data_IF_978237255311
#
_entry.id   IF_978237255311
#
_cell.length_a   1.000
_cell.length_b   1.000
_cell.length_c   1.000
_cell.angle_alpha   90.00
_cell.angle_beta   90.00
_cell.angle_gamma   90.00
#
_symmetry.space_group_name_H-M   'P 1'
#
loop_
_entity.id
_entity.type
_entity.pdbx_description
1 polymer ?
#
# COMPACT_ATOMS: atom_id res chain seq x y z
N UNK A 1 -8.45 -10.82 -10.97
CA UNK A 1 -8.55 -11.97 -10.31
C UNK A 1 -8.46 -12.72 -9.22
N UNK A 2 -9.32 -13.57 -8.74
CA UNK A 2 -9.10 -14.14 -7.39
C UNK A 2 -8.07 -15.76 -7.64
N UNK A 3 -6.52 -15.40 -6.89
CA UNK A 3 -5.64 -16.26 -7.19
C UNK A 3 -6.18 -17.08 -6.06
N UNK A 4 -5.87 -18.51 -6.26
CA UNK A 4 -5.56 -19.97 -5.28
C UNK A 4 -5.17 -19.50 -3.79
N UNK A 5 -6.01 -19.91 -3.15
CA UNK A 5 -5.57 -19.82 -1.83
C UNK A 5 -4.91 -18.04 -1.10
N UNK A 6 -5.66 -17.11 -1.92
CA UNK A 6 -5.04 -15.52 -1.40
C UNK A 6 -4.11 -15.75 -2.13
N UNK A 7 -3.07 -16.29 -2.76
CA UNK A 7 -1.62 -16.07 -2.67
C UNK A 7 -1.13 -16.02 -4.60
N UNK A 8 -0.92 -14.71 -4.99
CA UNK A 8 -0.82 -14.59 -5.89
C UNK A 8 0.66 -15.30 -6.27
N UNK A 9 1.32 -15.47 -7.38
CA UNK A 9 2.73 -15.30 -7.26
C UNK A 9 3.24 -14.62 -8.15
N UNK A 10 4.79 -14.48 -8.03
CA UNK A 10 5.72 -13.21 -8.67
C UNK A 10 5.16 -12.74 -10.46
N UNK A 11 4.81 -13.80 -10.73
CA UNK A 11 4.33 -13.74 -12.45
C UNK A 11 2.99 -12.82 -12.68
N UNK A 12 1.98 -13.47 -11.74
CA UNK A 12 0.73 -12.58 -11.76
C UNK A 12 0.93 -11.54 -11.04
N UNK A 13 1.65 -11.07 -10.32
CA UNK A 13 1.43 -9.93 -9.48
C UNK A 13 2.37 -8.96 -10.44
N UNK A 14 3.29 -9.31 -10.94
CA UNK A 14 3.92 -8.68 -12.42
C UNK A 14 3.21 -8.76 -13.32
N UNK A 15 2.30 -9.04 -14.10
CA UNK A 15 1.47 -9.11 -15.19
C UNK A 15 0.11 -8.23 -14.85
N UNK A 16 -0.19 -7.95 -13.76
CA UNK A 16 -1.56 -7.41 -13.09
C UNK A 16 -0.95 -5.79 -12.35
N UNK A 17 0.39 -5.40 -12.52
CA UNK A 17 0.94 -4.78 -11.74
C UNK A 17 0.97 -3.20 -13.27
N UNK A 18 1.06 -4.08 -14.24
CA UNK A 18 0.31 -2.80 -15.17
C UNK A 18 -0.45 -2.26 -15.53
N UNK A 19 -1.39 -2.83 -15.13
CA UNK A 19 -2.71 -1.88 -14.58
C UNK A 19 -2.86 -1.00 -13.44
N UNK A 20 -2.48 -1.57 -12.42
CA UNK A 20 -2.07 -0.47 -11.30
C UNK A 20 -1.33 0.51 -11.74
N UNK A 21 -0.18 0.38 -12.36
CA UNK A 21 0.93 1.69 -12.72
C UNK A 21 -0.09 2.38 -14.27
N UNK A 22 -1.16 2.07 -15.08
CA UNK A 22 -2.00 2.71 -15.37
C UNK A 22 -2.57 3.68 -14.89
N UNK A 23 -3.50 3.21 -13.69
CA UNK A 23 -4.73 3.70 -12.94
C UNK A 23 -3.93 4.71 -11.98
N UNK A 24 -2.24 4.76 -11.61
CA UNK A 24 -1.97 5.53 -10.64
C UNK A 24 -1.08 6.77 -11.14
N UNK A 25 -0.91 6.58 -12.42
CA UNK A 25 -0.26 7.47 -12.88
C UNK A 25 -1.08 8.14 -14.03
N UNK A 26 -2.27 7.89 -14.08
CA UNK A 26 -3.29 8.36 -14.72
C UNK A 26 -4.08 9.84 -14.21
N UNK A 27 -4.31 11.00 -15.09
CA UNK A 27 -4.91 11.70 -14.22
C UNK A 27 -6.35 12.08 -13.98
N UNK A 28 -6.92 12.76 -12.76
CA UNK A 28 -6.25 13.16 -11.14
C UNK A 28 -5.65 11.87 -10.82
N UNK A 29 -4.33 12.45 -10.44
CA UNK A 29 -2.97 11.44 -9.70
C UNK A 29 -3.71 11.78 -7.98
N UNK A 30 -3.86 10.40 -7.43
CA UNK A 30 -3.34 10.10 -5.96
C UNK A 30 -2.56 11.27 -5.08
N UNK A 31 -3.42 11.94 -4.03
CA UNK A 31 -2.44 13.05 -3.49
C UNK A 31 -1.64 11.88 -2.20
N UNK A 32 -2.47 10.47 -1.92
CA UNK A 32 -2.37 9.19 -0.51
C UNK A 32 -2.56 8.04 -1.66
N UNK A 33 -1.60 7.03 -1.14
CA UNK A 33 -1.86 5.78 -1.34
C UNK A 33 -1.41 4.90 -0.29
N UNK A 34 -3.16 4.05 0.12
CA UNK A 34 -2.66 3.46 1.60
C UNK A 34 -2.35 1.46 0.69
N UNK A 35 -1.48 1.10 1.13
CA UNK A 35 -1.02 -0.31 0.80
C UNK A 35 -1.19 -1.31 1.74
N UNK A 36 -1.79 -1.86 1.67
CA UNK A 36 -2.47 -3.36 2.86
C UNK A 36 -1.56 -4.06 2.60
N UNK A 37 -0.60 -4.60 3.28
CA UNK A 37 0.45 -5.66 3.47
C UNK A 37 1.64 -4.78 2.27
N UNK A 38 2.63 -6.47 2.50
CA UNK A 38 4.12 -6.13 2.07
C UNK A 38 3.72 -6.07 -0.28
N UNK A 39 3.01 -7.10 -0.27
CA UNK A 39 2.54 -7.23 -1.81
C UNK A 39 2.41 -6.03 -1.99
N UNK A 40 1.06 -5.27 -1.60
CA UNK A 40 0.39 -3.88 -2.44
C UNK A 40 1.69 -3.04 -2.18
N UNK A 41 2.66 -2.81 -1.28
CA UNK A 41 3.22 -2.18 -0.74
C UNK A 41 4.53 -2.35 -2.04
N UNK A 42 5.28 -3.10 -2.34
CA UNK A 42 6.05 -3.40 -3.46
C UNK A 42 5.58 -3.25 -4.79
N UNK A 43 4.49 -3.09 -4.77
CA UNK A 43 3.68 -3.61 -6.04
C UNK A 43 3.20 -2.10 -6.68
N UNK A 44 3.47 -0.94 -5.85
CA UNK A 44 2.71 0.59 -5.87
C UNK A 44 4.25 1.08 -5.70
N UNK A 45 5.26 0.79 -5.06
CA UNK A 45 6.74 0.90 -5.30
C UNK A 45 6.90 0.63 -7.33
N UNK A 46 7.30 -0.13 -7.06
CA UNK A 46 7.51 -0.80 -8.41
C UNK A 46 6.52 -0.07 -9.81
N UNK A 47 5.44 -0.07 -9.31
CA UNK A 47 4.43 0.50 -10.24
C UNK A 47 4.99 1.63 -10.55
N UNK A 48 5.85 2.52 -9.45
CA UNK A 48 6.05 3.93 -9.79
C UNK A 48 7.67 4.06 -9.93
N UNK A 49 8.04 2.77 -10.30
CA UNK A 49 9.28 2.90 -10.81
C UNK A 49 10.55 3.26 -9.62
N UNK A 50 10.21 2.75 -8.56
CA UNK A 50 10.69 3.25 -7.30
C UNK A 50 11.72 2.01 -6.76
N UNK A 51 12.83 2.39 -6.09
CA UNK A 51 13.35 1.18 -5.76
C UNK A 51 13.25 0.57 -4.02
N UNK A 52 12.24 -0.41 -3.72
CA UNK A 52 12.08 -0.90 -2.35
C UNK A 52 13.16 -0.53 -1.14
N UNK A 53 14.91 -0.86 -1.66
CA UNK A 53 15.25 -0.49 -0.08
C UNK A 53 15.32 0.57 0.41
N UNK A 54 14.26 1.70 -0.66
CA UNK A 54 14.35 3.32 -0.21
C UNK A 54 13.49 3.32 1.06
N UNK A 55 12.57 2.75 0.63
CA UNK A 55 10.83 2.82 1.26
C UNK A 55 10.15 1.20 1.81
N UNK A 56 11.05 1.06 2.83
CA UNK A 56 11.01 -0.03 3.56
C UNK A 56 9.49 -0.32 4.26
N UNK A 57 8.72 -1.42 3.34
CA UNK A 57 7.62 -2.11 4.42
C UNK A 57 7.52 -1.61 5.79
N UNK A 58 6.36 -1.42 6.50
CA UNK A 58 6.09 -1.34 8.33
C UNK A 58 4.67 -1.47 8.39
N UNK A 59 4.19 -1.32 9.27
CA UNK A 59 2.64 -0.94 9.41
C UNK A 59 2.67 0.33 10.06
N UNK A 60 2.15 1.57 9.53
CA UNK A 60 1.78 2.53 10.39
C UNK A 60 3.26 3.25 9.08
N UNK A 61 3.95 3.06 8.73
CA UNK A 61 5.19 3.63 7.70
C UNK A 61 4.58 4.72 6.64
N UNK A 62 4.89 5.43 6.32
CA UNK A 62 4.50 6.44 6.07
C UNK A 62 6.02 6.90 5.10
N UNK A 63 5.49 6.93 3.62
CA UNK A 63 6.57 7.54 2.81
C UNK A 63 6.20 8.90 1.65
N UNK A 64 7.14 10.08 1.86
CA UNK A 64 7.03 10.67 0.82
C UNK A 64 7.39 10.20 -0.27
N UNK A 65 6.68 10.76 -1.44
CA UNK A 65 7.04 10.34 -2.90
C UNK A 65 6.76 11.47 -3.76
N UNK A 66 8.21 12.31 -3.42
CA UNK A 66 8.02 13.88 -4.11
C UNK A 66 6.69 14.23 -3.63
N UNK A 67 6.88 15.52 -4.59
CA UNK A 67 6.09 16.83 -3.37
C UNK A 67 4.46 16.13 -3.47
N UNK A 68 4.06 15.82 -4.21
CA UNK A 68 2.67 15.68 -3.93
C UNK A 68 1.54 14.07 -3.71
N UNK A 69 2.91 12.99 -3.59
CA UNK A 69 2.18 11.85 -2.93
C UNK A 69 2.80 11.29 -1.71
N UNK A 70 1.74 10.98 -0.73
CA UNK A 70 2.12 9.85 -0.05
C UNK A 70 1.77 8.37 0.35
N UNK A 71 2.82 7.75 0.25
CA UNK A 71 2.31 6.04 0.31
C UNK A 71 2.51 5.58 2.24
N UNK A 72 1.48 5.60 2.63
CA UNK A 72 1.14 4.89 4.02
C UNK A 72 1.21 3.24 3.24
N UNK A 73 1.53 2.63 4.68
CA UNK A 73 1.10 1.07 4.62
C UNK A 73 1.14 0.38 5.97
N UNK A 74 0.20 -0.77 5.74
CA UNK A 74 -0.60 -1.03 7.04
C UNK A 74 -0.15 -2.47 7.00
N UNK A 75 -0.63 -3.56 7.84
CA UNK A 75 -0.57 -4.79 7.80
C UNK A 75 -1.88 -5.30 6.63
N UNK A 76 -1.81 -6.09 6.09
CA UNK A 76 -3.02 -6.41 5.56
C UNK A 76 -4.10 -6.50 6.46
N UNK A 77 -5.38 -6.62 6.52
CA UNK A 77 -6.66 -6.46 6.97
C UNK A 77 -7.27 -8.45 6.52
N UNK A 78 -6.47 -8.77 6.60
CA UNK A 78 -6.81 -10.89 6.42
C UNK A 78 -7.53 -11.24 7.42
N UNK A 79 -8.27 -12.01 7.39
CA UNK A 79 -9.07 -12.44 8.56
C UNK A 79 -7.93 -13.24 9.50
N UNK A 80 -6.97 -14.11 8.72
CA UNK A 80 -6.11 -14.19 9.92
C UNK A 80 -4.91 -13.12 10.40
N UNK A 81 -4.74 -11.95 10.11
CA UNK A 81 -4.17 -11.09 10.68
C UNK A 81 -5.22 -10.52 12.04
N UNK A 82 -6.17 -10.20 11.45
CA UNK A 82 -7.42 -9.75 12.44
C UNK A 82 -7.80 -10.58 13.25
N UNK A 83 -8.13 -12.25 13.49
CA UNK A 83 -7.91 -13.09 14.05
C UNK A 83 -7.38 -13.51 14.78
N UNK A 84 -5.74 -13.22 14.76
CA UNK A 84 -4.54 -13.29 15.51
C UNK A 84 -3.92 -12.06 16.20
N UNK A 85 -4.76 -11.41 15.92
CA UNK A 85 -4.36 -10.01 17.15
C UNK A 85 -3.37 -9.51 16.43
N UNK A 86 -2.23 -9.64 14.89
CA UNK A 86 -0.96 -8.95 14.28
C UNK A 86 -1.55 -7.68 14.13
N UNK A 87 -2.83 -7.48 13.47
CA UNK A 87 -3.63 -5.88 13.42
C UNK A 87 -5.28 -6.44 13.76
N UNK A 88 -5.36 -5.00 14.46
CA UNK A 88 -6.62 -5.01 15.56
C UNK A 88 -7.08 -3.70 14.57
N UNK A 89 -8.58 -3.80 14.86
CA UNK A 89 -9.18 -2.63 14.34
C UNK A 89 -8.71 -0.86 14.41
N UNK A 90 -8.50 -0.67 15.96
CA UNK A 90 -8.12 0.58 16.65
C UNK A 90 -6.45 0.65 15.67
N UNK A 91 -5.61 -0.34 15.44
CA UNK A 91 -4.24 -0.39 15.19
C UNK A 91 -4.37 0.24 13.43
N UNK A 92 -5.58 -0.39 12.97
CA UNK A 92 -5.75 0.26 11.14
C UNK A 92 -6.29 1.65 11.41
N UNK A 93 -7.50 1.91 12.10
CA UNK A 93 -7.82 3.41 12.42
C UNK A 93 -6.83 4.25 12.79
N UNK A 94 -5.95 3.99 13.67
CA UNK A 94 -4.60 5.42 13.46
C UNK A 94 -3.59 5.12 12.51
N UNK A 95 -3.71 4.17 11.31
CA UNK A 95 -3.17 4.42 10.29
C UNK A 95 -3.98 5.58 9.31
N UNK A 96 -5.22 5.12 9.43
CA UNK A 96 -5.95 6.02 8.48
C UNK A 96 -6.24 7.53 9.06
N UNK A 97 -6.01 7.71 9.97
CA UNK A 97 -6.44 8.82 11.28
C UNK A 97 -4.80 9.53 10.84
N UNK A 98 -3.99 9.11 10.92
CA UNK A 98 -2.56 9.29 10.68
C UNK A 98 -2.47 9.93 9.72
N UNK A 99 -2.42 9.34 8.28
CA UNK A 99 -2.33 9.59 6.80
C UNK A 99 -4.03 10.62 6.75
N UNK A 100 -5.12 11.13 7.14
CA UNK A 100 -5.68 11.89 7.16
C UNK A 100 -4.95 13.32 7.37
N UNK A 101 -4.70 13.02 8.91
CA UNK A 101 -3.64 14.54 9.35
C UNK A 101 -2.64 15.06 8.23
N UNK A 102 -1.41 13.97 8.14
CA UNK A 102 -0.60 13.98 6.86
C UNK A 102 -1.18 15.35 5.95
N UNK A 103 -2.64 14.40 5.19
CA UNK A 103 -3.24 15.11 3.91
C UNK A 103 -3.67 16.69 4.62
N UNK A 104 -4.14 16.64 5.73
CA UNK A 104 -4.54 17.93 5.78
C UNK A 104 -3.94 18.93 6.61
N UNK A 105 -2.75 18.71 6.40
CA UNK A 105 -1.33 19.39 6.90
C UNK A 105 -0.64 20.00 5.25
N UNK A 106 -1.16 19.54 4.71
CA UNK A 106 -0.23 19.86 3.08
C UNK A 106 -1.43 20.73 2.45
#
# INVERSE_FOLDING_TARGET
>A
CVPPQNKPTGAEIATCRRFLQTEILAPPRPRAILALGRIAHDSTLRALGLRLAAYPFGHGAMHEIGPDLVLASSYHCSRYNMNTGRLTETMLDHVLLALRRHLDAR
#
